data_IF_035643565339
#
_entry.id   IF_035643565339
#
_cell.length_a   1.000
_cell.length_b   1.000
_cell.length_c   1.000
_cell.angle_alpha   90.00
_cell.angle_beta   90.00
_cell.angle_gamma   90.00
#
_symmetry.space_group_name_H-M   'P 1'
#
loop_
_entity.id
_entity.type
_entity.pdbx_description
1 polymer ?
#
# COMPACT_ATOMS: atom_id res chain seq x y z
N UNK A 1 -5.05 -8.46 -0.69
CA UNK A 1 -3.59 -8.22 0.12
C UNK A 1 -2.23 -9.07 0.13
N UNK A 2 -0.83 -8.62 0.71
CA UNK A 2 -0.14 -9.02 0.44
C UNK A 2 1.24 -8.92 1.70
N UNK A 3 2.01 -9.59 1.37
CA UNK A 3 2.89 -9.68 2.64
C UNK A 3 4.59 -8.73 2.08
N UNK A 4 5.48 -8.50 3.30
CA UNK A 4 6.80 -8.28 3.08
C UNK A 4 7.26 -7.95 4.39
N UNK A 5 8.80 -9.10 4.19
CA UNK A 5 9.38 -8.78 5.11
C UNK A 5 10.02 -7.92 5.82
N UNK A 6 10.50 -7.65 6.97
CA UNK A 6 10.70 -6.78 7.76
C UNK A 6 12.58 -7.26 8.38
N UNK A 7 13.35 -6.97 7.20
CA UNK A 7 14.73 -7.52 7.83
C UNK A 7 15.61 -6.29 6.59
N UNK A 8 16.89 -6.69 6.47
CA UNK A 8 17.72 -5.84 5.71
C UNK A 8 17.56 -4.97 4.46
N UNK A 9 16.88 -6.16 3.84
CA UNK A 9 16.37 -5.62 2.58
C UNK A 9 15.30 -4.19 2.80
N UNK A 10 14.42 -4.03 4.03
CA UNK A 10 13.44 -2.98 4.24
C UNK A 10 13.65 -2.34 5.78
N UNK A 11 14.91 -2.86 5.98
CA UNK A 11 15.11 -1.45 6.96
C UNK A 11 15.66 -0.41 7.01
N UNK A 12 15.67 0.62 7.73
CA UNK A 12 16.13 2.00 7.29
C UNK A 12 17.36 1.81 8.48
N UNK A 13 18.09 3.21 8.49
CA UNK A 13 19.53 2.72 9.34
C UNK A 13 19.70 2.20 11.09
N UNK A 14 18.09 2.57 11.49
CA UNK A 14 18.26 1.88 12.95
C UNK A 14 17.70 0.76 13.60
N UNK A 15 17.59 -0.29 12.14
CA UNK A 15 17.05 -1.10 12.07
C UNK A 15 15.54 -1.55 12.23
N UNK A 16 14.91 -0.64 12.04
CA UNK A 16 13.21 -0.88 11.67
C UNK A 16 12.37 -0.37 10.71
N UNK A 17 11.54 -1.26 10.01
CA UNK A 17 11.03 -0.95 8.64
C UNK A 17 11.15 0.21 8.07
N UNK A 18 11.61 0.71 7.35
CA UNK A 18 11.68 1.89 6.63
C UNK A 18 10.35 2.20 5.81
N UNK A 19 9.93 3.42 6.06
CA UNK A 19 8.91 4.28 5.50
C UNK A 19 8.39 3.89 4.40
N UNK A 20 9.62 4.34 3.32
CA UNK A 20 9.38 4.31 1.84
C UNK A 20 8.84 2.92 1.76
N UNK A 21 9.37 1.55 2.13
CA UNK A 21 9.18 0.58 1.74
C UNK A 21 7.55 0.07 2.35
N UNK A 22 6.77 0.68 3.75
CA UNK A 22 5.75 0.68 3.87
C UNK A 22 4.71 1.29 2.93
N UNK A 23 5.04 2.41 2.44
CA UNK A 23 4.50 3.17 1.40
C UNK A 23 4.62 2.45 -0.11
N UNK A 24 5.38 2.01 -0.61
CA UNK A 24 5.83 0.98 -1.93
C UNK A 24 4.60 0.09 -1.82
N UNK A 25 4.82 -0.92 -0.57
CA UNK A 25 3.94 -2.07 -0.33
C UNK A 25 2.48 -1.38 -0.68
N UNK A 26 2.04 -0.62 -0.30
CA UNK A 26 0.78 0.42 -0.13
C UNK A 26 1.02 0.98 -1.40
N UNK A 27 1.20 1.25 -1.90
CA UNK A 27 0.81 1.71 -3.63
C UNK A 27 0.82 0.90 -4.72
N UNK A 28 2.15 -0.46 -4.90
CA UNK A 28 2.24 -1.34 -5.60
C UNK A 28 0.62 -2.35 -5.26
N UNK A 29 0.19 -2.45 -3.88
CA UNK A 29 -1.15 -3.31 -3.79
C UNK A 29 -2.54 -2.53 -4.31
N UNK A 30 -2.86 -1.02 -4.16
CA UNK A 30 -3.46 -0.38 -4.45
C UNK A 30 -3.55 -0.33 -5.99
N UNK A 31 -2.70 0.17 -6.62
CA UNK A 31 -2.44 -0.02 -8.21
C UNK A 31 -2.77 -1.76 -8.54
N UNK A 32 -2.22 -2.35 -8.29
CA UNK A 32 -2.88 -3.97 -8.78
C UNK A 32 -4.26 -3.96 -8.36
N UNK A 33 -4.67 -3.77 -7.52
CA UNK A 33 -6.03 -3.69 -6.98
C UNK A 33 -6.72 -2.70 -8.29
N UNK A 34 -6.45 -1.49 -8.51
CA UNK A 34 -7.22 -0.45 -9.35
C UNK A 34 -6.78 -1.32 -10.59
N UNK A 35 -6.22 -1.48 -11.30
CA UNK A 35 -5.90 -2.36 -12.44
C UNK A 35 -6.89 -3.57 -12.44
N UNK A 36 -7.44 -4.08 -11.47
CA UNK A 36 -8.07 -5.30 -11.85
C UNK A 36 -9.62 -4.92 -11.75
N UNK A 37 -9.81 -3.74 -11.64
CA UNK A 37 -11.20 -2.84 -11.63
C UNK A 37 -11.46 -2.69 -12.63
N UNK A 38 -10.40 -1.95 -14.00
CA UNK A 38 -10.51 -1.34 -15.22
C UNK A 38 -10.80 -2.76 -16.54
N UNK A 39 -11.47 -2.00 -17.66
CA UNK A 39 -11.64 -2.96 -18.64
C UNK A 39 -10.50 -3.38 -19.84
N UNK A 40 -10.54 -4.02 -20.26
CA UNK A 40 -9.81 -4.38 -21.27
C UNK A 40 -9.34 -2.88 -22.16
N UNK A 41 -8.13 -2.95 -22.05
CA UNK A 41 -7.26 -1.79 -23.10
C UNK A 41 -7.27 -0.38 -22.46
N UNK A 42 -7.46 -0.86 -21.15
CA UNK A 42 -7.37 0.16 -19.70
C UNK A 42 -6.27 -0.12 -18.96
N UNK A 43 -5.54 1.00 -17.83
CA UNK A 43 -4.45 0.88 -17.05
C UNK A 43 -4.55 1.67 -16.11
N UNK A 44 -4.00 1.58 -15.21
CA UNK A 44 -4.11 2.61 -14.01
C UNK A 44 -2.81 3.16 -13.78
N UNK A 45 -2.74 4.45 -13.08
CA UNK A 45 -1.80 5.50 -12.46
C UNK A 45 -1.97 5.82 -10.98
N UNK A 46 -1.03 5.69 -10.38
CA UNK A 46 -0.90 6.46 -9.35
C UNK A 46 -0.89 7.95 -9.13
N UNK A 47 -1.58 8.38 -8.36
CA UNK A 47 -1.90 10.13 -8.76
C UNK A 47 -0.77 10.88 -7.34
N UNK A 48 -1.51 10.13 -6.26
CA UNK A 48 -1.47 10.95 -4.97
C UNK A 48 -1.67 9.67 -3.73
N UNK A 49 -0.50 9.55 -2.97
CA UNK A 49 -0.31 8.59 -1.65
C UNK A 49 0.33 9.44 -0.54
N UNK A 50 -1.01 8.95 0.02
CA UNK A 50 -0.07 9.38 1.52
C UNK A 50 0.15 8.16 2.51
N UNK A 51 0.63 8.81 3.53
CA UNK A 51 0.92 7.53 4.59
C UNK A 51 0.86 8.25 5.74
N UNK A 52 0.66 7.43 6.92
CA UNK A 52 0.70 7.71 8.47
C UNK A 52 1.41 6.61 9.25
N UNK A 53 2.45 6.93 9.45
CA UNK A 53 2.98 5.20 10.43
C UNK A 53 2.84 5.83 12.02
N UNK A 54 2.19 4.59 12.50
CA UNK A 54 1.90 4.81 13.92
C UNK A 54 2.21 3.99 14.63
N UNK A 55 3.22 2.93 14.38
CA UNK A 55 4.13 1.74 15.14
C UNK A 55 5.22 1.53 14.48
N UNK A 56 6.40 1.33 14.88
CA UNK A 56 7.55 0.91 14.44
C UNK A 56 7.85 -0.76 14.31
N UNK A 57 8.28 -1.14 13.24
CA UNK A 57 8.67 -2.60 13.28
C UNK A 57 9.91 -2.91 12.90
N UNK A 58 10.11 -4.16 13.64
CA UNK A 58 12.05 -4.48 13.71
C UNK A 58 12.24 -5.91 12.92
N UNK A 59 11.35 -6.67 13.30
CA UNK A 59 11.75 -8.18 12.18
C UNK A 59 10.25 -8.29 12.08
N UNK A 60 10.47 -9.64 11.71
CA UNK A 60 9.13 -10.33 10.83
C UNK A 60 8.76 -9.96 9.82
N UNK A 61 7.41 -9.91 9.51
CA UNK A 61 6.70 -9.51 8.15
C UNK A 61 5.63 -8.56 8.42
N UNK A 62 5.00 -8.01 7.75
CA UNK A 62 4.11 -7.13 7.44
C UNK A 62 2.83 -7.42 6.18
N UNK A 63 1.76 -7.08 6.56
CA UNK A 63 0.67 -7.49 5.92
C UNK A 63 0.30 -6.31 5.70
N UNK A 64 -0.32 -6.39 4.16
CA UNK A 64 -0.76 -4.89 3.45
C UNK A 64 -2.05 -5.39 3.53
N UNK A 65 -3.15 -4.60 3.33
CA UNK A 65 -5.07 -5.02 3.31
C UNK A 65 -5.53 -3.52 2.80
N UNK A 66 -5.91 -3.77 1.38
CA UNK A 66 -6.21 -2.92 0.82
C UNK A 66 -8.07 -2.86 0.14
N UNK A 67 -8.74 -2.12 0.66
CA UNK A 67 -10.12 -1.88 0.45
C UNK A 67 -10.21 -0.49 -0.36
N UNK A 68 -11.21 -0.14 -1.06
CA UNK A 68 -12.12 0.43 -2.21
C UNK A 68 -12.50 1.46 -1.04
N UNK A 69 -12.24 2.56 -1.57
CA UNK A 69 -13.15 4.00 -0.73
C UNK A 69 -14.05 4.74 -1.81
N UNK A 70 -13.45 4.44 -3.13
CA UNK A 70 -14.48 4.88 -4.24
C UNK A 70 -13.58 4.56 -5.53
N UNK A 71 -14.56 3.85 -6.23
CA UNK A 71 -14.44 3.14 -7.31
C UNK A 71 -15.53 4.44 -8.53
N UNK A 72 -15.16 5.29 -9.37
CA UNK A 72 -14.96 6.14 -10.31
C UNK A 72 -14.91 5.85 -11.94
N UNK A 73 -15.28 5.63 -12.67
CA UNK A 73 -15.38 5.89 -14.13
C UNK A 73 -13.64 6.28 -14.34
N UNK A 74 -13.34 7.14 -13.59
CA UNK A 74 -11.81 8.12 -14.58
C UNK A 74 -11.25 8.12 -13.23
N UNK A 75 -11.69 7.99 -11.82
CA UNK A 75 -10.71 8.11 -10.47
C UNK A 75 -10.87 7.18 -9.84
N UNK A 76 -9.98 6.55 -8.61
CA UNK A 76 -10.74 5.22 -8.09
C UNK A 76 -9.69 5.93 -6.38
N UNK A 77 -10.00 5.61 -5.46
CA UNK A 77 -9.48 6.01 -4.22
C UNK A 77 -9.51 4.52 -2.99
N UNK A 78 -8.34 4.42 -2.81
CA UNK A 78 -8.08 3.28 -1.61
C UNK A 78 -7.85 3.40 -0.78
N UNK A 79 -8.24 2.22 0.68
CA UNK A 79 -7.24 2.30 1.72
C UNK A 79 -6.06 1.45 2.29
N UNK A 80 -5.30 1.60 2.55
CA UNK A 80 -4.31 0.39 2.52
C UNK A 80 -3.96 -0.12 4.18
N UNK A 81 -4.31 -0.60 4.93
CA UNK A 81 -3.50 -0.76 5.99
C UNK A 81 -2.56 -2.14 6.08
N UNK A 82 -1.61 -1.44 6.83
CA UNK A 82 -0.64 -2.01 7.21
C UNK A 82 -0.36 -2.36 8.39
N UNK A 83 -0.32 -3.84 8.74
CA UNK A 83 -0.32 -4.45 9.66
C UNK A 83 0.80 -5.26 10.12
N UNK A 84 1.10 -5.58 11.48
CA UNK A 84 2.33 -6.08 12.22
C UNK A 84 1.93 -8.27 12.26
N UNK A 85 2.73 -8.99 12.90
CA UNK A 85 2.27 -10.05 12.63
C UNK A 85 1.65 -10.40 14.12
N UNK A 86 1.16 -9.41 14.85
CA UNK A 86 0.74 -9.51 16.16
C UNK A 86 -1.06 -8.98 15.67
N UNK A 87 -1.19 -8.62 14.45
CA UNK A 87 -2.42 -7.55 13.76
C UNK A 87 -2.89 -6.19 14.50
N UNK A 88 -1.58 -5.69 14.76
CA UNK A 88 -1.65 -4.22 14.63
C UNK A 88 -1.33 -3.30 13.94
N UNK A 89 -1.79 -2.33 13.78
CA UNK A 89 -2.01 -1.58 12.97
C UNK A 89 -0.69 -0.50 12.75
N UNK A 90 0.19 -0.53 11.80
CA UNK A 90 1.41 -0.12 11.66
C UNK A 90 1.64 1.18 11.31
N UNK A 91 0.82 1.28 10.02
CA UNK A 91 0.64 2.26 8.90
C UNK A 91 -0.59 2.63 7.79
N UNK A 92 -1.34 3.78 8.17
CA UNK A 92 -2.21 3.70 7.15
C UNK A 92 -1.89 4.55 5.90
N UNK A 93 -2.51 4.23 4.93
CA UNK A 93 -2.08 4.76 3.56
C UNK A 93 -3.14 5.13 2.53
N UNK A 94 -3.41 5.65 2.09
CA UNK A 94 -4.56 6.25 1.00
C UNK A 94 -3.63 6.34 -0.56
N UNK A 95 -4.17 5.97 -1.48
CA UNK A 95 -3.92 5.90 -2.93
C UNK A 95 -5.08 6.22 -3.52
N UNK A 96 -4.40 7.23 -4.11
CA UNK A 96 -5.84 7.72 -5.69
C UNK A 96 -4.72 7.16 -7.04
N UNK A 97 -5.90 6.61 -7.60
CA UNK A 97 -5.24 6.47 -8.81
C UNK A 97 -6.36 6.77 -10.13
N UNK A 98 -5.82 7.01 -11.60
CA UNK A 98 -6.34 7.43 -12.76
C UNK A 98 -6.66 6.36 -13.62
N UNK A 99 -7.74 6.34 -13.87
CA UNK A 99 -7.41 5.30 -15.50
C UNK A 99 -7.73 5.76 -16.37
N UNK A 100 -6.87 5.39 -17.05
CA UNK A 100 -6.41 5.48 -19.14
C UNK A 100 -7.01 4.83 -19.66
N UNK A 101 -6.93 5.49 -20.86
CA UNK A 101 -7.87 4.86 -21.88
C UNK A 101 -9.40 4.35 -21.86
#
# INVERSE_FOLDING_TARGET
EAEMPVDARTHQPFGLLHGGASAALAETLGSMAGFLMTRDGQSVVGTELNATHHRAVSHGKVRGVCQPLHLGRSSQSWEIGVFDEQGRRCCTCRLSTMVLG
#
